data_IF_510867038464
#
_entry.id   IF_510867038464
#
_cell.length_a   1.000
_cell.length_b   1.000
_cell.length_c   1.000
_cell.angle_alpha   90.00
_cell.angle_beta   90.00
_cell.angle_gamma   90.00
#
_symmetry.space_group_name_H-M   'P 1'
#
loop_
_entity.id
_entity.type
_entity.pdbx_description
1 polymer ?
#
# COMPACT_ATOMS: atom_id res chain seq x y z
N UNK A 1 -5.41 7.15 -19.07
CA UNK A 1 -4.37 5.77 -18.54
C UNK A 1 -4.04 6.32 -17.49
N UNK A 2 -3.86 5.54 -16.25
CA UNK A 2 -3.66 6.03 -15.28
C UNK A 2 -1.62 5.87 -14.71
N UNK A 3 -1.39 6.63 -13.64
CA UNK A 3 -0.45 6.03 -13.18
C UNK A 3 -0.33 5.96 -11.62
N UNK A 4 -0.84 4.64 -11.18
CA UNK A 4 -1.46 4.28 -9.83
C UNK A 4 -0.45 4.11 -8.84
N UNK A 5 -0.04 4.76 -8.26
CA UNK A 5 0.86 4.35 -7.53
C UNK A 5 0.16 4.17 -5.86
N UNK A 6 -0.42 3.08 -5.42
CA UNK A 6 -1.02 1.89 -4.57
C UNK A 6 -0.64 1.79 -3.42
N UNK A 7 0.50 2.21 -2.84
CA UNK A 7 0.85 2.40 -1.81
C UNK A 7 1.57 3.22 -0.95
N UNK A 8 1.31 3.70 -0.59
CA UNK A 8 1.50 5.79 0.31
C UNK A 8 0.99 5.97 1.59
N UNK A 9 1.93 6.37 2.49
CA UNK A 9 1.71 6.85 3.75
C UNK A 9 1.81 8.21 3.93
N UNK A 10 1.25 8.66 5.33
CA UNK A 10 0.86 10.28 5.53
C UNK A 10 1.23 10.51 6.78
N UNK A 11 0.95 11.95 7.12
CA UNK A 11 0.98 12.00 8.36
C UNK A 11 0.24 11.53 9.39
N UNK A 12 -0.96 10.82 8.99
CA UNK A 12 -2.06 9.71 9.71
C UNK A 12 -1.61 8.57 10.00
N UNK A 13 -0.29 8.26 9.49
CA UNK A 13 0.60 7.30 10.10
C UNK A 13 2.02 7.55 11.16
N UNK A 14 1.84 6.64 11.85
CA UNK A 14 2.61 6.57 12.84
C UNK A 14 4.14 6.94 12.61
N UNK A 15 4.57 7.22 11.82
CA UNK A 15 6.03 6.49 11.12
C UNK A 15 6.04 7.67 9.80
N UNK A 16 5.15 8.15 9.38
CA UNK A 16 5.04 9.07 8.12
C UNK A 16 4.85 10.46 8.68
N UNK A 17 5.59 11.98 8.11
CA UNK A 17 5.22 12.79 8.20
C UNK A 17 4.73 13.75 7.32
N UNK A 18 5.01 13.11 6.56
CA UNK A 18 4.28 14.17 4.67
C UNK A 18 2.49 13.93 5.35
N UNK A 19 2.51 15.59 4.94
CA UNK A 19 1.03 16.44 4.90
C UNK A 19 0.22 15.90 3.57
N UNK A 20 -0.83 15.85 3.60
CA UNK A 20 -1.96 15.29 2.33
C UNK A 20 -1.73 16.01 1.29
N UNK A 21 -1.60 18.09 1.47
CA UNK A 21 -1.07 18.33 0.51
C UNK A 21 0.58 18.32 -0.08
N UNK A 22 1.60 17.76 0.21
CA UNK A 22 2.27 18.07 0.09
C UNK A 22 2.75 16.37 -0.98
N UNK A 23 1.37 15.09 -0.58
CA UNK A 23 1.57 14.35 -1.08
C UNK A 23 0.79 14.80 -2.45
N UNK A 24 -0.34 15.63 -2.78
CA UNK A 24 -1.00 15.48 -3.66
C UNK A 24 -0.14 16.69 -4.76
N UNK A 25 0.66 17.76 -4.34
CA UNK A 25 1.32 18.28 -4.88
C UNK A 25 2.50 17.34 -5.68
N UNK A 26 3.07 17.00 -5.21
CA UNK A 26 3.47 16.16 -5.41
C UNK A 26 3.71 14.40 -6.18
N UNK A 27 2.18 14.31 -6.10
CA UNK A 27 1.84 13.66 -7.49
C UNK A 27 1.15 14.27 -8.76
N UNK A 28 0.81 15.61 -8.48
CA UNK A 28 0.82 16.45 -9.80
C UNK A 28 2.05 16.65 -10.17
N UNK A 29 3.34 16.96 -9.77
CA UNK A 29 4.59 17.42 -10.63
C UNK A 29 5.43 16.30 -10.93
N UNK A 30 4.83 15.17 -10.56
CA UNK A 30 5.52 13.69 -11.31
C UNK A 30 4.36 13.44 -12.34
N UNK A 31 3.02 13.41 -12.18
CA UNK A 31 2.38 12.67 -13.12
C UNK A 31 1.74 11.64 -12.83
N UNK A 32 1.66 11.55 -11.66
CA UNK A 32 1.12 10.42 -10.81
C UNK A 32 -0.59 10.81 -10.41
N UNK A 33 -1.30 10.44 -11.09
CA UNK A 33 -2.68 10.66 -11.38
C UNK A 33 -3.71 9.46 -10.88
N UNK A 34 -3.24 8.83 -9.70
CA UNK A 34 -3.91 7.54 -9.08
C UNK A 34 -3.32 7.80 -7.57
N UNK A 35 -3.90 7.15 -6.45
CA UNK A 35 -2.96 6.99 -5.68
C UNK A 35 -3.70 5.97 -4.49
N UNK A 36 -3.42 4.98 -4.22
CA UNK A 36 -3.67 4.81 -2.95
C UNK A 36 -3.25 5.05 -1.45
N UNK A 37 -4.28 5.29 -0.69
CA UNK A 37 -3.37 6.02 0.82
C UNK A 37 -3.39 5.10 1.96
N UNK A 38 -2.46 4.31 2.16
CA UNK A 38 -2.81 3.15 3.11
C UNK A 38 -1.86 3.27 4.45
N UNK A 39 -2.15 4.57 5.65
CA UNK A 39 -1.54 4.84 6.33
C UNK A 39 -1.73 3.68 7.47
N UNK A 40 -1.00 3.76 8.48
CA UNK A 40 -0.77 2.26 9.30
C UNK A 40 -1.87 2.54 10.46
N UNK A 41 -3.00 1.61 10.17
CA UNK A 41 -4.07 1.80 11.49
C UNK A 41 -5.15 2.59 11.44
N UNK A 42 -5.42 3.49 10.41
CA UNK A 42 -6.27 4.22 9.96
C UNK A 42 -6.30 4.61 8.52
N UNK A 43 -7.91 4.63 8.26
CA UNK A 43 -8.49 5.32 6.65
C UNK A 43 -8.59 6.84 6.60
N UNK A 44 -8.60 7.49 7.83
CA UNK A 44 -8.45 8.74 8.28
C UNK A 44 -8.02 9.54 6.83
N UNK A 45 -6.79 9.49 6.59
CA UNK A 45 -6.10 10.24 5.67
C UNK A 45 -6.48 9.81 4.67
N UNK A 46 -6.67 8.55 4.18
CA UNK A 46 -7.21 8.64 2.76
C UNK A 46 -8.87 9.11 2.72
N UNK A 47 -9.64 8.92 3.25
CA UNK A 47 -10.82 9.49 3.30
C UNK A 47 -10.78 11.20 2.98
N UNK A 48 -9.77 11.82 3.99
CA UNK A 48 -9.85 13.55 3.93
C UNK A 48 -9.47 13.54 2.47
N UNK A 49 -7.73 12.74 1.99
CA UNK A 49 -7.56 12.92 0.45
C UNK A 49 -8.40 13.00 -0.38
N UNK A 50 -9.41 11.62 -0.38
CA UNK A 50 -10.45 11.70 -1.02
C UNK A 50 -11.02 12.54 -2.13
N UNK A 51 -11.82 13.71 -0.58
CA UNK A 51 -12.30 14.88 -0.91
C UNK A 51 -11.49 16.40 -1.43
N UNK A 52 -9.56 16.41 -1.06
CA UNK A 52 -9.30 17.07 -1.30
C UNK A 52 -8.07 16.82 -2.87
N UNK A 53 -7.94 15.85 -2.98
CA UNK A 53 -7.61 15.67 -4.63
C UNK A 53 -8.07 15.60 -6.05
N UNK A 54 -7.36 16.19 -6.99
CA UNK A 54 -7.98 16.62 -8.22
C UNK A 54 -8.43 15.15 -9.14
N UNK A 55 -7.52 14.04 -8.90
CA UNK A 55 -7.71 12.56 -8.90
C UNK A 55 -7.92 11.27 -8.24
N UNK A 56 -8.19 10.39 -8.64
CA UNK A 56 -9.27 9.54 -8.26
C UNK A 56 -7.81 8.98 -6.78
N UNK A 57 -8.09 8.81 -5.54
CA UNK A 57 -7.93 8.60 -4.18
C UNK A 57 -8.57 7.39 -3.65
N UNK A 58 -7.85 5.73 -3.71
CA UNK A 58 -8.15 4.67 -3.12
C UNK A 58 -8.13 5.04 -1.73
N UNK A 59 -9.37 4.85 -1.33
CA UNK A 59 -9.03 4.83 0.54
C UNK A 59 -8.52 3.19 0.75
N UNK A 60 -7.23 3.08 1.57
CA UNK A 60 -6.68 2.29 1.58
C UNK A 60 -6.27 2.28 3.11
N UNK A 61 -6.09 1.15 4.13
CA UNK A 61 -5.33 1.28 5.32
C UNK A 61 -4.18 -0.28 5.37
N UNK A 62 -2.89 -0.11 6.11
CA UNK A 62 -2.38 -0.98 6.18
C UNK A 62 -2.66 -1.30 7.79
N UNK A 63 -3.16 -2.67 7.93
CA UNK A 63 -3.68 -3.47 9.07
C UNK A 63 -2.17 -4.07 9.40
N UNK A 64 -1.94 -3.68 10.75
CA UNK A 64 -1.16 -4.83 11.51
C UNK A 64 -1.62 -5.63 12.11
N UNK A 65 -0.93 -7.12 12.04
CA UNK A 65 -2.12 -8.02 12.37
C UNK A 65 -1.04 -9.10 13.06
N UNK A 66 -1.02 -10.38 14.37
CA UNK A 66 0.08 -10.79 14.99
C UNK A 66 0.83 -10.81 13.80
N UNK A 67 0.49 -11.85 12.53
CA UNK A 67 1.26 -12.52 11.49
C UNK A 67 1.58 -11.33 10.85
N UNK A 68 1.69 -10.55 10.72
CA UNK A 68 1.83 -9.44 9.65
C UNK A 68 0.92 -8.29 9.06
N UNK A 69 1.30 -7.64 7.69
CA UNK A 69 0.34 -6.95 7.45
C UNK A 69 -0.19 -7.12 6.28
N UNK A 70 -2.01 -6.45 6.44
CA UNK A 70 -2.56 -6.99 5.77
C UNK A 70 -3.18 -5.54 4.69
N UNK A 71 -3.40 -4.96 3.77
CA UNK A 71 -4.26 -4.14 3.25
C UNK A 71 -5.46 -4.36 3.05
N UNK A 72 -6.15 -3.50 3.85
CA UNK A 72 -7.52 -2.74 3.02
C UNK A 72 -8.06 -1.97 2.09
N UNK A 73 -8.45 -2.32 1.15
CA UNK A 73 -8.45 -1.35 0.04
C UNK A 73 -10.05 -0.71 -0.19
N UNK A 74 -10.33 0.49 -0.78
CA UNK A 74 -11.90 0.77 -1.11
C UNK A 74 -13.00 0.38 0.08
N UNK A 75 -11.57 1.10 1.26
CA UNK A 75 -12.55 1.15 2.37
C UNK A 75 -13.42 1.90 2.78
N UNK A 76 -14.26 2.53 3.61
CA UNK A 76 -15.64 3.36 4.29
C UNK A 76 -15.15 3.99 5.34
N UNK A 77 -14.15 3.27 6.59
CA UNK A 77 -14.04 3.77 7.82
C UNK A 77 -12.47 2.44 7.87
N UNK A 78 -12.15 3.20 9.39
CA UNK A 78 -11.01 2.34 9.64
C UNK A 78 -11.31 1.07 10.13
N UNK A 79 -10.43 -0.02 10.44
CA UNK A 79 -10.22 -1.38 10.74
C UNK A 79 -9.18 -1.12 11.66
N UNK A 80 -9.54 -1.93 13.23
CA UNK A 80 -8.74 -1.88 14.34
C UNK A 80 -7.48 -2.64 13.87
N UNK A 81 -6.16 -2.06 14.23
CA UNK A 81 -5.17 -3.37 14.39
C UNK A 81 -5.45 -4.47 15.43
N UNK A 82 -4.09 -5.90 15.35
CA UNK A 82 -4.13 -6.38 16.31
C UNK A 82 -5.00 -7.88 16.38
N UNK A 83 -5.90 -7.44 14.86
CA UNK A 83 -6.86 -8.40 14.90
C UNK A 83 -6.50 -9.95 14.23
N UNK A 84 -7.01 -10.48 14.45
CA UNK A 84 -6.46 -11.79 13.30
C UNK A 84 -6.53 -11.83 11.89
N UNK A 85 -5.77 -12.60 11.13
CA UNK A 85 -5.83 -12.80 9.90
C UNK A 85 -7.29 -12.80 9.48
N UNK A 86 -7.83 -13.84 9.89
CA UNK A 86 -9.67 -13.77 9.18
C UNK A 86 -10.09 -13.12 9.84
N UNK A 87 -10.73 -12.81 10.85
CA UNK A 87 -10.83 -11.03 11.31
C UNK A 87 -10.82 -10.05 10.36
N UNK A 88 -9.73 -9.50 10.43
CA UNK A 88 -9.03 -8.54 9.81
C UNK A 88 -9.90 -8.75 7.96
N UNK A 89 -10.07 -9.94 7.11
CA UNK A 89 -9.98 -10.06 5.69
C UNK A 89 -11.92 -9.88 6.07
N UNK A 90 -12.52 -10.53 6.95
CA UNK A 90 -13.71 -10.43 7.23
C UNK A 90 -14.72 -8.75 7.66
N UNK A 91 -13.80 -7.69 8.50
CA UNK A 91 -14.16 -6.49 8.18
C UNK A 91 -13.73 -5.80 7.09
N UNK A 92 -12.37 -6.29 6.06
CA UNK A 92 -12.27 -5.54 4.63
C UNK A 92 -13.80 -5.66 3.81
N UNK A 93 -14.28 -7.04 3.86
CA UNK A 93 -15.10 -7.60 3.36
C UNK A 93 -16.86 -7.01 3.62
N UNK A 94 -16.64 -6.63 5.01
CA UNK A 94 -18.26 -6.24 5.84
C UNK A 94 -18.06 -4.94 4.79
N UNK A 95 -17.00 -4.19 4.89
CA UNK A 95 -17.06 -3.11 4.06
C UNK A 95 -17.38 -3.02 2.35
N UNK A 96 -16.93 -4.01 2.00
CA UNK A 96 -17.31 -4.04 0.60
C UNK A 96 -15.79 -4.10 -0.10
N UNK A 97 -14.83 -4.06 0.67
CA UNK A 97 -13.21 -3.54 0.23
C UNK A 97 -12.53 -4.55 -0.43
N UNK A 98 -11.25 -4.58 -0.89
CA UNK A 98 -10.84 -5.56 -1.41
C UNK A 98 -9.72 -5.95 -0.44
N UNK A 99 -8.98 -7.04 -0.74
CA UNK A 99 -7.73 -7.62 0.54
C UNK A 99 -6.57 -7.58 -0.81
N UNK A 100 -6.02 -6.44 0.00
CA UNK A 100 -4.13 -6.73 -0.59
C UNK A 100 -2.95 -7.08 0.15
N UNK A 101 -2.27 -8.01 -0.07
CA UNK A 101 -1.13 -8.54 0.40
C UNK A 101 0.09 -7.47 0.30
N UNK A 102 0.25 -6.73 1.29
CA UNK A 102 1.14 -5.39 0.69
C UNK A 102 2.35 -6.71 0.98
N UNK A 103 3.77 -6.06 0.57
CA UNK A 103 5.26 -6.49 0.46
C UNK A 103 4.94 -7.83 1.16
N UNK A 104 4.33 -8.92 0.81
CA UNK A 104 3.99 -9.95 1.84
C UNK A 104 5.25 -11.13 1.26
N UNK A 105 6.43 -10.88 1.31
CA UNK A 105 7.81 -11.49 1.33
C UNK A 105 8.38 -11.11 1.91
N UNK A 106 8.31 -9.73 2.39
CA UNK A 106 9.47 -8.58 3.03
C UNK A 106 9.37 -9.30 5.01
N UNK A 107 10.20 -10.34 5.14
CA UNK A 107 10.47 -10.80 6.21
C UNK A 107 11.22 -10.20 6.84
N UNK A 108 12.42 -9.70 6.48
CA UNK A 108 13.32 -8.52 7.43
C UNK A 108 12.65 -7.78 8.43
N UNK A 109 11.66 -7.12 8.13
CA UNK A 109 10.81 -6.30 8.86
C UNK A 109 9.70 -6.41 9.39
N UNK A 110 9.37 -8.01 9.27
CA UNK A 110 8.64 -8.86 9.83
C UNK A 110 6.89 -8.13 9.71
N UNK A 111 6.90 -7.57 8.61
CA UNK A 111 5.87 -7.24 7.84
C UNK A 111 5.32 -7.82 7.36
N UNK A 112 5.38 -8.73 6.21
CA UNK A 112 5.12 -9.74 5.50
C UNK A 112 4.84 -10.61 5.90
N UNK A 113 3.38 -11.35 5.71
CA UNK A 113 2.88 -12.49 6.10
C UNK A 113 4.02 -13.86 5.90
N UNK A 114 4.86 -13.70 4.61
CA UNK A 114 5.37 -15.21 4.52
C UNK A 114 4.74 -15.91 3.63
N UNK A 115 5.18 -16.81 3.10
CA UNK A 115 4.93 -17.73 2.37
C UNK A 115 3.94 -18.75 2.69
N UNK A 116 3.97 -19.68 3.77
CA UNK A 116 3.08 -20.44 4.69
C UNK A 116 1.56 -19.69 4.58
N UNK A 117 1.66 -18.58 5.29
CA UNK A 117 0.12 -18.17 5.88
C UNK A 117 -0.42 -17.25 4.34
N UNK A 118 0.34 -16.89 3.45
CA UNK A 118 0.05 -16.46 2.19
C UNK A 118 -0.58 -17.52 1.21
N UNK A 119 -0.33 -18.87 1.54
CA UNK A 119 -0.75 -19.69 0.94
C UNK A 119 -2.39 -20.39 1.49
N UNK A 120 -2.22 -19.95 2.79
CA UNK A 120 -3.49 -20.79 3.68
C UNK A 120 -4.68 -19.74 3.40
N UNK A 121 -3.90 -18.34 2.94
CA UNK A 121 -5.48 -17.55 2.82
C UNK A 121 -5.53 -17.29 0.96
N UNK A 122 -4.77 -17.71 0.20
CA UNK A 122 -4.65 -17.69 -1.21
C UNK A 122 -5.82 -17.15 -1.88
N UNK A 123 -7.18 -17.75 -1.22
CA UNK A 123 -8.17 -17.78 -1.59
C UNK A 123 -9.17 -16.86 -1.37
N UNK A 124 -8.58 -15.95 -0.26
CA UNK A 124 -9.38 -15.04 -0.03
C UNK A 124 -8.49 -13.42 -0.73
N UNK A 125 -7.30 -14.00 -0.99
CA UNK A 125 -6.43 -12.69 -1.49
C UNK A 125 -6.93 -11.74 -2.77
N UNK A 126 -7.56 -10.73 -3.11
CA UNK A 126 -7.67 -9.81 -4.35
C UNK A 126 -6.74 -9.71 -4.82
N UNK A 127 -5.57 -9.18 -3.98
CA UNK A 127 -4.80 -8.14 -4.74
C UNK A 127 -3.09 -8.60 -4.12
N UNK A 128 -2.21 -8.82 -4.75
CA UNK A 128 -0.76 -8.63 -4.15
C UNK A 128 0.44 -8.09 -4.65
N UNK A 129 0.60 -7.01 -4.09
CA UNK A 129 1.79 -6.41 -4.29
C UNK A 129 2.94 -7.13 -4.66
N UNK A 130 3.30 -6.11 -6.04
CA UNK A 130 4.41 -7.72 -6.47
C UNK A 130 5.62 -6.91 -6.98
N UNK A 131 5.72 -5.92 -6.61
CA UNK A 131 6.53 -4.80 -6.59
C UNK A 131 6.77 -4.01 -5.70
N UNK A 132 7.42 -4.06 -4.22
CA UNK A 132 7.49 -2.56 -3.41
C UNK A 132 8.95 -2.09 -3.33
N UNK A 133 8.73 -0.59 -3.47
CA UNK A 133 10.24 0.13 -3.87
C UNK A 133 10.51 0.21 -2.58
N UNK A 134 10.54 0.22 -1.29
CA UNK A 134 10.86 0.18 -0.28
C UNK A 134 11.44 -1.17 0.26
N UNK A 135 11.36 -2.01 -0.38
CA UNK A 135 11.87 -3.76 -0.03
C UNK A 135 12.91 -3.50 -0.55
N UNK A 136 13.82 -4.04 0.64
CA UNK A 136 14.72 -3.74 0.39
C UNK A 136 15.84 -5.03 -0.39
N UNK A 137 15.16 -6.26 -0.64
CA UNK A 137 15.19 -7.51 -0.85
C UNK A 137 14.91 -7.79 -2.80
N UNK A 138 15.67 -7.92 -3.64
CA UNK A 138 14.59 -8.36 -5.15
C UNK A 138 14.39 -9.21 -5.23
N UNK A 139 14.73 -10.53 -4.22
CA UNK A 139 13.92 -11.73 -4.08
C UNK A 139 12.70 -12.04 -3.49
N UNK A 140 12.15 -10.53 -2.57
CA UNK A 140 11.32 -10.97 -2.52
C UNK A 140 9.75 -10.28 -3.53
N UNK A 141 10.34 -9.49 -3.91
CA UNK A 141 9.64 -8.91 -4.95
C UNK A 141 9.12 -10.35 -6.59
N UNK A 142 10.55 -10.87 -6.50
CA UNK A 142 10.65 -12.39 -7.74
C UNK A 142 9.23 -13.60 -6.86
N UNK A 143 9.31 -13.30 -5.38
CA UNK A 143 8.66 -14.20 -5.11
C UNK A 143 6.77 -13.96 -4.98
N UNK A 144 6.60 -12.50 -5.15
CA UNK A 144 5.29 -12.11 -4.94
C UNK A 144 4.74 -12.36 -5.99
N UNK A 145 5.40 -12.09 -7.38
CA UNK A 145 5.48 -12.15 -8.42
C UNK A 145 4.83 -13.68 -8.46
N UNK A 146 5.63 -14.43 -8.62
CA UNK A 146 5.66 -16.11 -8.57
C UNK A 146 4.55 -16.57 -7.72
N UNK A 147 3.98 -15.96 -6.62
CA UNK A 147 2.90 -16.17 -6.10
C UNK A 147 1.46 -15.52 -6.57
N UNK A 148 1.76 -14.55 -7.28
CA UNK A 148 0.11 -13.67 -8.01
C UNK A 148 -0.18 -14.89 -8.94
N UNK A 149 0.96 -15.22 -9.84
CA UNK A 149 0.91 -15.65 -10.78
C UNK A 149 0.28 -17.19 -11.01
N UNK A 150 0.62 -17.82 -9.80
CA UNK A 150 0.51 -19.54 -9.33
C UNK A 150 -1.50 -19.34 -8.97
N UNK A 151 -1.53 -18.71 -8.43
CA UNK A 151 -2.76 -18.20 -7.91
C UNK A 151 -3.76 -17.20 -8.88
N UNK A 152 -3.06 -16.79 -9.85
CA UNK A 152 -4.09 -16.07 -10.82
C UNK A 152 -4.92 -14.87 -10.09
N UNK A 153 -4.12 -14.10 -9.49
CA UNK A 153 -4.19 -12.84 -8.68
C UNK A 153 -3.25 -11.82 -8.89
N UNK A 154 -4.23 -10.77 -9.42
CA UNK A 154 -3.50 -9.44 -10.07
C UNK A 154 -2.85 -9.04 -8.81
N UNK A 155 -1.55 -8.45 -9.93
CA UNK A 155 -0.36 -7.66 -8.88
C UNK A 155 -0.06 -6.21 -8.99
N UNK A 156 -0.05 -5.68 -7.71
CA UNK A 156 0.10 -4.33 -7.62
C UNK A 156 1.62 -3.47 -7.18
N UNK A 157 1.63 -2.48 -7.47
CA UNK A 157 3.13 -1.50 -7.15
C UNK A 157 2.85 -0.52 -6.40
N UNK A 158 3.81 -0.25 -5.60
CA UNK A 158 3.69 0.93 -5.19
C UNK A 158 5.11 1.48 -4.35
N UNK A 159 4.76 2.67 -3.72
CA UNK A 159 6.35 3.27 -3.60
C UNK A 159 6.62 2.85 -2.24
N UNK A 160 5.75 2.63 -1.43
CA UNK A 160 5.10 2.33 -0.14
C UNK A 160 5.98 4.05 1.05
N UNK A 161 5.92 5.31 -0.12
CA UNK A 161 6.58 6.45 0.07
C UNK A 161 5.90 6.70 1.96
N UNK A 162 6.72 6.52 2.59
CA UNK A 162 7.13 7.86 4.03
C UNK A 162 7.90 9.20 4.01
N UNK A 163 7.85 9.32 3.09
CA UNK A 163 8.28 11.39 2.21
C UNK A 163 8.18 11.50 0.80
N UNK A 164 7.93 12.88 0.90
CA UNK A 164 7.53 13.44 -0.45
C UNK A 164 8.39 12.84 -1.60
N UNK A 165 9.22 12.23 -1.43
CA UNK A 165 10.42 12.31 -2.61
C UNK A 165 10.36 10.68 -3.03
N UNK A 166 9.58 9.75 -2.27
CA UNK A 166 9.74 8.57 -2.92
C UNK A 166 8.60 8.16 -3.60
N UNK A 167 7.53 9.14 -3.44
CA UNK A 167 6.26 8.94 -4.07
C UNK A 167 6.58 9.30 -5.32
N UNK A 168 5.69 7.77 -6.54
CA UNK A 168 6.45 7.54 -7.69
C UNK A 168 7.19 6.75 -8.23
N UNK A 169 7.91 6.37 -6.60
CA UNK A 169 9.59 5.06 -6.98
C UNK A 169 8.90 3.92 -7.72
N UNK A 170 7.29 3.81 -7.36
CA UNK A 170 7.01 2.54 -7.94
C UNK A 170 5.54 2.49 -8.20
N UNK A 171 4.85 2.42 -9.01
CA UNK A 171 3.59 2.52 -9.72
C UNK A 171 3.23 1.69 -10.60
N UNK A 172 1.68 1.70 -11.05
CA UNK A 172 1.22 0.74 -12.07
C UNK A 172 0.59 1.45 -12.90
N UNK A 173 0.95 1.63 -14.17
CA UNK A 173 0.50 1.85 -15.54
C UNK A 173 -1.26 1.15 -15.93
N UNK A 174 -2.12 1.60 -15.88
CA UNK A 174 -3.26 0.74 -16.22
C UNK A 174 -4.38 1.48 -16.53
N UNK A 175 -5.35 0.95 -17.65
CA UNK A 175 -6.88 1.82 -18.14
C UNK A 175 -7.48 2.43 -16.65
N UNK A 176 -8.55 3.50 -16.74
CA UNK A 176 -8.93 3.93 -16.25
C UNK A 176 -10.27 3.30 -15.73
N UNK A 177 -10.73 3.29 -14.28
CA UNK A 177 -11.47 2.25 -13.55
C UNK A 177 -12.56 2.96 -13.30
N UNK A 178 -13.84 2.58 -12.98
CA UNK A 178 -15.28 3.13 -12.26
C UNK A 178 -15.32 2.02 -11.54
N UNK A 179 -14.88 2.07 -9.72
CA UNK A 179 -15.11 1.34 -9.39
C UNK A 179 -14.21 0.37 -8.91
N UNK A 180 -14.33 -0.17 -7.39
CA UNK A 180 -13.35 -2.04 -7.34
C UNK A 180 -13.35 -2.90 -8.12
N UNK A 181 -14.57 -3.55 -8.81
CA UNK A 181 -14.63 -4.30 -9.64
C UNK A 181 -13.70 -4.16 -11.51
N UNK A 182 -14.04 -2.71 -11.80
CA UNK A 182 -13.47 -2.54 -13.06
C UNK A 182 -12.01 -1.78 -12.70
N UNK A 183 -11.46 -1.81 -11.25
CA UNK A 183 -10.37 -1.31 -11.04
C UNK A 183 -9.14 -3.28 -10.69
N UNK A 184 -10.20 -3.99 -10.52
CA UNK A 184 -9.37 -5.66 -10.41
C UNK A 184 -9.13 -5.86 -12.27
N UNK A 185 -10.15 -5.11 -13.08
CA UNK A 185 -10.08 -5.79 -13.90
C UNK A 185 -8.66 -4.78 -15.28
N UNK A 186 -8.79 -3.59 -14.43
CA UNK A 186 -7.34 -2.27 -15.24
C UNK A 186 -6.34 -3.26 -14.55
N UNK A 187 -6.05 -3.50 -13.35
CA UNK A 187 -4.96 -3.57 -12.75
C UNK A 187 -4.40 -5.01 -13.30
N UNK A 188 -5.39 -6.22 -13.60
CA UNK A 188 -5.10 -7.58 -14.41
C UNK A 188 -4.08 -7.21 -15.92
N UNK A 189 -4.20 -5.64 -16.18
CA UNK A 189 -3.85 -5.50 -17.41
C UNK A 189 -3.06 -4.84 -17.68
N UNK A 190 -2.42 -4.17 -16.56
CA UNK A 190 -1.82 -2.63 -16.12
C UNK A 190 -0.19 -3.40 -15.82
N UNK A 191 0.21 -2.50 -15.95
CA UNK A 191 2.23 -2.45 -16.14
C UNK A 191 2.68 -2.23 -15.11
N UNK A 192 3.57 -3.06 -14.23
CA UNK A 192 4.32 -2.82 -13.06
C UNK A 192 5.52 -1.70 -13.71
N UNK A 193 5.35 -0.08 -13.29
CA UNK A 193 6.88 0.55 -12.91
C UNK A 193 7.19 0.86 -11.75
N UNK A 194 8.74 0.92 -11.78
CA UNK A 194 9.20 1.18 -10.78
C UNK A 194 10.53 0.56 -10.57
N UNK A 195 11.49 1.52 -9.57
CA UNK A 195 12.74 1.47 -9.04
C UNK A 195 12.47 1.24 -7.20
N UNK A 196 13.90 0.84 -7.05
CA UNK A 196 13.90 0.53 -5.64
C UNK A 196 14.50 2.17 -5.20
N UNK A 197 13.99 2.21 -4.03
CA UNK A 197 14.21 3.81 -3.25
C UNK A 197 15.60 2.76 -2.51
N UNK A 198 16.60 4.25 -2.58
CA UNK A 198 17.78 4.18 -2.33
C UNK A 198 17.88 4.01 -0.93
N UNK A 199 19.29 2.88 -0.23
CA UNK A 199 19.23 2.61 1.41
C UNK A 199 19.18 4.09 2.17
N UNK A 200 20.05 5.19 1.71
CA UNK A 200 20.00 6.25 2.48
C UNK A 200 18.46 6.71 2.58
N UNK A 201 17.47 6.89 1.92
CA UNK A 201 16.11 7.61 2.64
C UNK A 201 15.90 6.79 4.03
N UNK A 202 16.11 5.59 4.11
CA UNK A 202 15.63 4.61 5.33
C UNK A 202 16.25 4.96 6.73
N UNK A 203 17.57 6.13 6.33
CA UNK A 203 18.50 6.64 7.69
C UNK A 203 17.44 8.38 7.98
N UNK A 204 16.66 8.46 6.77
CA UNK A 204 16.11 10.29 7.01
C UNK A 204 14.98 9.53 7.80
N UNK A 205 14.01 8.68 7.45
CA UNK A 205 12.74 8.33 7.73
C UNK A 205 12.79 7.48 9.10
N UNK A 206 13.82 7.04 9.22
CA UNK A 206 14.30 6.64 10.84
C UNK A 206 14.40 7.71 11.83
N UNK A 207 15.27 9.17 11.43
CA UNK A 207 15.41 10.22 12.19
C UNK A 207 14.32 10.73 12.11
N UNK A 208 13.13 10.98 11.41
CA UNK A 208 12.01 11.83 11.24
C UNK A 208 10.87 10.82 12.89
N UNK A 209 11.04 9.38 12.93
CA UNK A 209 10.46 8.28 13.96
C UNK A 209 11.03 8.97 15.42
N UNK A 210 12.53 9.29 15.04
CA UNK A 210 13.06 9.16 16.32
C UNK A 210 12.87 10.90 16.97
N UNK A 211 12.36 12.00 16.12
CA UNK A 211 12.18 13.43 16.30
C UNK A 211 10.64 13.64 16.76
N UNK A 212 9.66 12.52 16.42
CA UNK A 212 8.13 12.47 16.87
C UNK A 212 8.53 12.56 18.08
N UNK A 213 8.75 10.47 18.45
CA UNK A 213 8.99 10.26 20.23
C UNK A 213 9.29 11.39 20.96
N UNK A 214 10.21 12.06 20.62
CA UNK A 214 10.89 13.01 21.60
C UNK A 214 10.24 14.45 21.68
N UNK A 215 9.50 14.92 20.79
CA UNK A 215 8.13 16.04 20.74
C UNK A 215 7.08 15.85 21.44
N UNK A 216 6.86 14.34 21.39
CA UNK A 216 5.54 13.70 22.46
C UNK A 216 6.07 13.41 23.96
N UNK A 217 6.80 13.71 24.74
CA UNK A 217 7.05 13.93 26.12
C UNK A 217 7.35 15.33 26.43
#
# INVERSE_FOLDING_TARGET
MLKADLHIHTVYSMDCSTPLEQVIERCLEIGINCIAIADHGTAEGALKAQNMAPFPVIVAEEILTPHGEIMGMFLKETIPSGLSINETISRIRDQDGLVCTPHPFDTFTRSGLGGQILAEIAGQIDIVEVFNARSPLHHSSTRALAFARKHGIPGSAGSDAHTRYEIGNAYVEMPEFNGKDDFLQALRTGKVVGHRTTPLIHFISGWAKLKSRLKGQ
#
